data_IF_667043388686
#
_entry.id   IF_667043388686
#
_cell.length_a   1.000
_cell.length_b   1.000
_cell.length_c   1.000
_cell.angle_alpha   90.00
_cell.angle_beta   90.00
_cell.angle_gamma   90.00
#
_symmetry.space_group_name_H-M   'P 1'
#
loop_
_entity.id
_entity.type
_entity.pdbx_description
1 polymer ?
#
# COMPACT_ATOMS: atom_id res chain seq x y z
N UNK A 1 41.33 -21.74 44.91
CA UNK A 1 40.80 -20.16 45.11
C UNK A 1 39.51 -20.46 45.50
N UNK A 2 38.91 -19.81 46.80
CA UNK A 2 36.94 -20.16 47.21
C UNK A 2 36.33 -19.62 46.38
N UNK A 3 35.07 -20.47 46.26
CA UNK A 3 34.29 -20.21 45.17
C UNK A 3 33.78 -18.28 45.62
N UNK A 4 34.04 -17.82 46.18
CA UNK A 4 32.99 -16.86 46.69
C UNK A 4 34.12 -15.62 46.34
N UNK A 5 35.51 -16.20 46.26
CA UNK A 5 36.99 -14.90 45.68
C UNK A 5 36.59 -14.71 44.28
N UNK A 6 36.17 -15.96 42.88
CA UNK A 6 35.82 -15.91 42.04
C UNK A 6 34.80 -15.26 41.57
N UNK A 7 33.56 -15.68 42.22
CA UNK A 7 32.01 -14.66 41.76
C UNK A 7 32.65 -13.02 42.17
N UNK A 8 33.61 -12.88 43.40
CA UNK A 8 33.70 -11.34 43.01
C UNK A 8 34.59 -10.59 42.00
N UNK A 9 35.25 -11.44 41.64
CA UNK A 9 36.02 -11.42 40.33
C UNK A 9 34.95 -11.12 38.61
N UNK A 10 34.37 -12.24 39.11
CA UNK A 10 33.68 -12.20 37.74
C UNK A 10 32.25 -11.34 37.57
N UNK A 11 31.80 -11.07 38.55
CA UNK A 11 30.49 -10.09 38.68
C UNK A 11 31.18 -8.80 38.10
N UNK A 12 31.98 -8.27 38.52
CA UNK A 12 32.21 -7.08 37.78
C UNK A 12 32.42 -6.98 35.90
N UNK A 13 33.48 -8.21 36.00
CA UNK A 13 33.79 -8.29 34.35
C UNK A 13 32.29 -8.67 33.51
N UNK A 14 31.10 -9.73 34.12
CA UNK A 14 29.85 -9.59 33.63
C UNK A 14 29.14 -8.11 33.34
N UNK A 15 29.02 -7.63 34.60
CA UNK A 15 28.68 -6.27 34.34
C UNK A 15 29.12 -5.04 33.28
N UNK A 16 30.61 -5.25 33.26
CA UNK A 16 31.44 -4.49 32.07
C UNK A 16 30.73 -4.88 30.90
N UNK A 17 30.78 -6.31 30.59
CA UNK A 17 30.59 -7.11 29.08
C UNK A 17 29.17 -6.69 28.68
N UNK A 18 28.27 -6.66 29.80
CA UNK A 18 26.88 -6.19 28.91
C UNK A 18 26.68 -4.59 29.20
N UNK A 19 27.11 -3.81 29.75
CA UNK A 19 27.23 -2.71 29.49
C UNK A 19 27.95 -2.04 28.05
N UNK A 20 29.02 -2.94 27.99
CA UNK A 20 29.68 -2.76 26.38
C UNK A 20 28.68 -3.41 25.55
N UNK A 21 28.75 -3.94 25.51
CA UNK A 21 27.06 -5.35 24.23
C UNK A 21 25.66 -3.99 24.01
N UNK A 22 25.63 -3.49 25.31
CA UNK A 22 24.58 -2.47 24.97
C UNK A 22 24.63 -1.00 24.99
N UNK A 23 25.64 -0.55 25.06
CA UNK A 23 26.19 0.58 24.15
C UNK A 23 26.68 0.97 23.41
N UNK A 24 27.80 -0.30 23.00
CA UNK A 24 28.65 -0.33 21.80
C UNK A 24 27.74 -0.86 20.58
N UNK A 25 27.55 -2.27 20.57
CA UNK A 25 26.35 -3.12 19.60
C UNK A 25 25.31 -2.21 19.48
N UNK A 26 24.77 -0.99 20.04
CA UNK A 26 23.66 -0.85 20.08
C UNK A 26 22.88 -1.29 20.13
N UNK A 27 22.25 -2.10 20.90
CA UNK A 27 20.77 -2.97 21.33
C UNK A 27 19.89 -2.46 21.76
N UNK A 28 20.48 -1.23 22.74
CA UNK A 28 19.65 -0.51 22.96
C UNK A 28 18.75 0.51 22.22
N UNK A 29 19.66 0.81 21.59
CA UNK A 29 19.26 2.10 20.71
C UNK A 29 18.64 1.50 19.61
N UNK A 30 18.81 -0.15 19.05
CA UNK A 30 17.38 -0.87 17.96
C UNK A 30 16.35 -0.83 18.61
N UNK A 31 16.17 -1.25 19.82
CA UNK A 31 15.00 -1.73 20.42
C UNK A 31 14.34 -0.45 20.94
N UNK A 32 15.00 0.86 21.32
CA UNK A 32 14.59 2.08 21.36
C UNK A 32 14.15 2.97 20.21
N UNK A 33 14.17 2.41 19.05
CA UNK A 33 13.96 2.57 17.91
C UNK A 33 12.93 2.30 17.52
N UNK A 34 12.77 0.53 17.38
CA UNK A 34 11.46 -0.18 17.21
C UNK A 34 10.77 0.03 17.76
N UNK A 35 10.43 0.52 19.53
CA UNK A 35 9.58 0.71 20.05
C UNK A 35 9.10 2.42 19.66
N UNK A 36 9.66 3.30 19.09
CA UNK A 36 9.82 5.02 19.29
C UNK A 36 9.17 4.85 17.46
N UNK A 37 9.01 3.80 16.59
CA UNK A 37 8.67 3.82 14.86
C UNK A 37 7.35 3.01 15.77
N UNK A 38 7.17 1.72 16.64
CA UNK A 38 5.80 1.38 16.71
C UNK A 38 4.74 2.20 17.91
N UNK A 39 5.43 2.97 18.63
CA UNK A 39 4.63 3.79 19.54
C UNK A 39 4.65 5.18 18.75
N UNK A 40 5.28 5.89 17.42
CA UNK A 40 5.42 6.44 16.83
C UNK A 40 4.11 6.50 15.87
N UNK A 41 2.73 6.89 16.27
CA UNK A 41 1.85 7.28 15.16
C UNK A 41 2.37 7.49 13.81
N UNK A 42 2.79 6.90 12.41
CA UNK A 42 2.72 7.17 11.35
C UNK A 42 2.25 8.49 10.89
N UNK A 43 3.39 9.26 11.23
CA UNK A 43 2.92 10.81 10.65
C UNK A 43 3.49 10.82 8.99
N UNK A 44 2.86 10.26 8.08
CA UNK A 44 3.03 10.39 6.61
C UNK A 44 3.11 11.96 6.28
N UNK A 45 3.92 12.05 6.95
CA UNK A 45 4.62 13.62 6.65
C UNK A 45 5.19 13.74 4.97
N UNK A 46 4.39 14.28 4.55
CA UNK A 46 4.62 14.61 3.09
C UNK A 46 6.38 15.33 2.87
N UNK A 47 7.29 14.27 2.75
CA UNK A 47 8.58 14.96 2.21
C UNK A 47 8.73 15.57 0.97
N UNK A 48 8.52 17.03 1.01
CA UNK A 48 8.64 17.78 0.27
C UNK A 48 10.58 17.67 -0.51
N UNK A 49 10.60 16.88 -0.58
CA UNK A 49 12.02 16.99 -1.62
C UNK A 49 11.90 18.11 -2.99
N UNK A 50 12.54 19.16 -2.75
CA UNK A 50 12.17 19.85 -3.48
C UNK A 50 13.44 19.46 -4.94
N UNK A 51 12.69 18.88 -5.47
CA UNK A 51 13.31 19.15 -6.84
C UNK A 51 12.41 20.32 -7.99
N UNK A 52 13.90 21.97 -7.69
CA UNK A 52 13.20 22.60 -8.54
C UNK A 52 14.20 23.08 -9.66
N UNK A 53 14.83 21.58 -10.29
CA UNK A 53 15.97 21.63 -11.49
C UNK A 53 15.11 20.79 -12.33
N UNK A 54 14.81 19.80 -12.06
CA UNK A 54 14.31 18.46 -12.57
C UNK A 54 13.06 18.31 -13.26
N UNK A 55 12.13 19.29 -12.48
CA UNK A 55 10.81 19.55 -13.26
C UNK A 55 10.45 20.20 -14.63
N UNK A 56 11.29 21.23 -14.84
CA UNK A 56 11.15 21.55 -16.29
C UNK A 56 11.63 20.34 -17.35
N UNK A 57 12.68 19.75 -16.54
CA UNK A 57 13.34 19.13 -17.90
C UNK A 57 12.32 17.53 -18.48
N UNK A 58 11.93 17.40 -17.20
CA UNK A 58 10.82 16.27 -17.25
C UNK A 58 9.29 16.93 -17.82
N UNK A 59 9.35 17.51 -17.68
CA UNK A 59 7.84 18.61 -18.32
C UNK A 59 8.21 18.58 -19.72
N UNK A 60 9.18 18.78 -20.12
CA UNK A 60 9.64 19.31 -21.82
C UNK A 60 10.06 17.86 -22.33
N UNK A 61 10.48 16.22 -21.10
CA UNK A 61 10.19 15.12 -22.35
C UNK A 61 8.96 14.48 -21.68
N UNK A 62 8.16 15.14 -20.91
CA UNK A 62 6.85 13.78 -21.12
C UNK A 62 6.07 15.20 -22.28
N UNK A 63 5.75 16.36 -22.74
CA UNK A 63 5.26 16.94 -23.36
C UNK A 63 5.98 16.33 -24.96
N UNK A 64 7.33 15.69 -25.38
CA UNK A 64 7.72 15.25 -26.21
C UNK A 64 6.95 13.88 -26.45
N UNK A 65 7.16 13.02 -25.37
CA UNK A 65 6.51 11.79 -25.32
C UNK A 65 5.16 12.13 -26.06
N UNK A 66 4.00 12.99 -25.32
CA UNK A 66 2.51 12.68 -25.34
C UNK A 66 2.34 13.08 -26.82
N UNK A 67 3.36 14.26 -27.31
CA UNK A 67 3.41 14.92 -28.76
C UNK A 67 3.37 13.83 -30.02
N UNK A 68 4.61 13.28 -29.56
CA UNK A 68 4.58 11.40 -30.26
C UNK A 68 3.90 10.22 -30.30
N UNK A 69 3.07 10.83 -29.28
CA UNK A 69 2.14 9.61 -28.62
C UNK A 69 0.70 9.96 -29.69
N UNK A 70 0.15 10.75 -29.82
CA UNK A 70 -0.52 11.94 -30.42
C UNK A 70 -0.53 11.91 -31.92
N UNK A 71 1.00 11.87 -32.42
CA UNK A 71 1.50 11.70 -33.62
C UNK A 71 1.39 10.09 -34.54
N UNK A 72 1.41 9.52 -33.94
CA UNK A 72 1.62 7.69 -34.02
C UNK A 72 -0.23 7.39 -34.25
N UNK A 73 -1.01 8.01 -32.87
CA UNK A 73 -2.34 7.55 -33.04
C UNK A 73 -3.11 8.57 -34.35
N UNK A 74 -2.52 9.70 -34.63
CA UNK A 74 -3.43 10.14 -35.82
C UNK A 74 -2.56 9.43 -37.24
N UNK A 75 -1.22 9.23 -37.66
CA UNK A 75 -0.54 8.00 -38.54
C UNK A 75 -1.72 6.59 -38.46
N UNK A 76 -1.83 5.79 -37.15
CA UNK A 76 -2.68 5.52 -36.89
C UNK A 76 -4.27 5.19 -37.55
N UNK A 77 -4.60 6.44 -37.43
CA UNK A 77 -6.00 6.91 -37.39
C UNK A 77 -6.34 7.23 -38.91
N UNK A 78 -4.82 7.73 -39.75
CA UNK A 78 -5.07 8.36 -40.74
C UNK A 78 -5.26 7.14 -41.80
N UNK A 79 -4.97 5.72 -41.48
CA UNK A 79 -5.13 4.15 -42.14
C UNK A 79 -6.26 4.05 -42.35
N UNK A 80 -7.28 4.97 -41.46
CA UNK A 80 -8.80 4.39 -42.05
C UNK A 80 -9.29 3.32 -41.34
N UNK A 81 -8.53 2.66 -40.19
CA UNK A 81 -8.67 0.83 -40.15
C UNK A 81 -9.13 1.38 -38.35
N UNK A 82 -10.50 0.87 -38.39
CA UNK A 82 -11.36 0.81 -37.40
C UNK A 82 -10.95 -0.07 -36.69
N UNK A 83 -10.04 0.49 -35.48
CA UNK A 83 -9.23 -0.44 -34.59
C UNK A 83 -10.30 -1.13 -33.67
N UNK A 84 -11.73 -0.93 -33.56
CA UNK A 84 -12.60 -1.54 -32.80
C UNK A 84 -13.45 -2.09 -33.66
N UNK A 85 -13.39 -2.02 -34.70
CA UNK A 85 -14.15 -3.27 -36.09
C UNK A 85 -14.14 -4.66 -35.39
N UNK A 86 -15.19 -5.33 -35.17
CA UNK A 86 -15.83 -6.35 -34.45
C UNK A 86 -15.79 -6.50 -33.19
N UNK A 87 -15.43 -5.56 -32.11
CA UNK A 87 -15.45 -5.43 -30.54
C UNK A 87 -17.24 -4.78 -30.33
N UNK A 88 -17.80 -6.08 -29.68
CA UNK A 88 -18.48 -4.53 -29.14
C UNK A 88 -17.94 -4.57 -27.51
N UNK A 89 -18.60 -3.29 -27.06
CA UNK A 89 -18.35 -3.05 -26.19
C UNK A 89 -18.80 -3.83 -24.40
N UNK A 90 -17.98 -4.39 -23.95
CA UNK A 90 -18.35 -5.12 -22.54
C UNK A 90 -19.39 -4.10 -21.57
N UNK A 91 -20.23 -4.51 -21.65
CA UNK A 91 -20.77 -3.97 -20.56
C UNK A 91 -20.16 -4.41 -19.12
N UNK A 92 -20.10 -2.95 -18.61
CA UNK A 92 -19.46 -3.56 -17.37
C UNK A 92 -19.24 -4.63 -16.06
N UNK A 93 -19.03 -5.77 -16.34
CA UNK A 93 -18.24 -6.53 -15.58
C UNK A 93 -16.75 -6.96 -15.54
N UNK A 94 -16.71 -6.33 -14.40
CA UNK A 94 -15.03 -5.71 -14.12
C UNK A 94 -14.83 -7.16 -13.58
N UNK A 95 -13.56 -7.97 -13.84
CA UNK A 95 -12.96 -8.78 -13.71
C UNK A 95 -12.77 -8.91 -12.45
N UNK A 96 -12.46 -8.12 -11.16
CA UNK A 96 -12.28 -7.53 -9.94
C UNK A 96 -13.44 -7.11 -9.23
N UNK A 97 -14.50 -7.27 -9.68
CA UNK A 97 -15.84 -6.99 -9.08
C UNK A 97 -16.03 -7.83 -8.66
N UNK A 98 -16.75 -7.87 -6.84
CA UNK A 98 -17.26 -9.05 -6.02
C UNK A 98 -18.56 -9.28 -6.82
N UNK A 99 -18.93 -8.71 -8.31
CA UNK A 99 -19.65 -9.60 -9.28
C UNK A 99 -19.57 -10.14 -10.31
N UNK A 100 -18.39 -10.62 -10.08
CA UNK A 100 -17.68 -11.61 -10.97
C UNK A 100 -18.68 -12.71 -11.30
N UNK A 101 -18.95 -12.99 -12.31
CA UNK A 101 -19.57 -14.45 -12.86
C UNK A 101 -21.18 -13.83 -12.48
N UNK A 102 -21.84 -13.01 -12.39
CA UNK A 102 -23.00 -12.55 -12.51
C UNK A 102 -23.52 -11.78 -13.74
N UNK A 103 -24.52 -11.99 -14.22
CA UNK A 103 -24.64 -11.53 -15.57
C UNK A 103 -25.64 -9.53 -15.43
N UNK A 104 -25.29 -8.73 -16.38
CA UNK A 104 -25.86 -8.14 -16.22
C UNK A 104 -27.28 -7.88 -16.13
N UNK A 105 -27.55 -8.65 -17.12
CA UNK A 105 -29.61 -9.28 -16.98
C UNK A 105 -30.25 -9.67 -15.85
N UNK A 106 -29.11 -10.24 -15.06
CA UNK A 106 -29.40 -10.88 -14.01
C UNK A 106 -30.59 -10.07 -12.82
N UNK A 107 -32.15 -10.46 -13.12
CA UNK A 107 -32.78 -10.17 -12.22
C UNK A 107 -32.63 -10.21 -10.61
N UNK A 108 -31.76 -10.92 -10.02
CA UNK A 108 -31.27 -10.91 -8.88
C UNK A 108 -32.10 -11.71 -7.34
N UNK A 109 -31.53 -11.97 -6.83
CA UNK A 109 -32.49 -13.03 -5.68
C UNK A 109 -33.46 -11.79 -4.66
N UNK A 110 -34.44 -12.85 -4.72
CA UNK A 110 -35.90 -12.07 -4.07
C UNK A 110 -35.88 -12.24 -2.47
N UNK A 111 -35.36 -11.47 -1.90
CA UNK A 111 -35.40 -11.41 -0.30
C UNK A 111 -36.57 -11.28 0.65
N UNK A 112 -38.15 -10.59 -0.33
CA UNK A 112 -39.37 -10.62 0.70
C UNK A 112 -39.73 -11.50 1.09
N UNK A 113 -38.82 -13.18 1.14
CA UNK A 113 -39.52 -14.07 2.17
C UNK A 113 -38.49 -13.24 3.99
N UNK A 114 -37.25 -12.99 3.55
CA UNK A 114 -36.41 -12.12 4.59
C UNK A 114 -37.10 -11.15 5.05
N UNK A 115 -37.50 -10.57 5.10
CA UNK A 115 -38.16 -9.49 4.86
C UNK A 115 -39.24 -9.42 5.60
N UNK A 116 -40.35 -10.10 5.00
CA UNK A 116 -41.11 -10.81 6.22
C UNK A 116 -40.68 -11.69 7.50
N UNK A 117 -39.49 -12.37 7.58
CA UNK A 117 -39.21 -12.88 8.65
C UNK A 117 -38.82 -12.01 9.58
N UNK A 118 -37.72 -11.36 8.85
CA UNK A 118 -37.78 -9.56 10.09
C UNK A 118 -38.57 -8.78 10.74
N UNK A 119 -40.09 -8.79 10.16
CA UNK A 119 -40.84 -8.65 10.66
C UNK A 119 -40.56 -6.47 10.67
N UNK A 120 -40.06 -6.10 9.83
CA UNK A 120 -39.72 -4.67 9.95
C UNK A 120 -38.90 -4.19 11.46
N UNK A 121 -37.98 -5.10 11.90
CA UNK A 121 -37.32 -4.84 12.95
C UNK A 121 -36.05 -4.29 12.37
N UNK A 122 -35.36 -4.45 11.06
CA UNK A 122 -34.54 -3.77 10.74
C UNK A 122 -34.39 -2.27 10.84
N UNK A 123 -35.49 -1.32 11.08
CA UNK A 123 -35.52 0.09 11.54
C UNK A 123 -35.05 0.25 13.25
N UNK A 124 -35.26 -0.79 13.69
CA UNK A 124 -34.53 -0.51 15.10
C UNK A 124 -33.03 -1.11 15.67
N UNK A 125 -32.55 -1.51 14.50
CA UNK A 125 -31.04 -1.87 14.27
C UNK A 125 -30.53 -0.87 13.80
N UNK A 126 -31.15 0.11 13.18
CA UNK A 126 -29.97 1.32 12.59
C UNK A 126 -30.17 2.56 13.57
#
# INVERSE_FOLDING_TARGET
MKANEFKQILKPLIKQTIKEVLLEEGVLSSVVSEVVKGMGQQTIAESKTRPRRDKAEKEEQYEKQRQERIRRLNETTKMNVDVFKGTEPITESAAQSPMSGVSNTDEGVDISGILNIVNGKWKQLI
#
